data_IF_118401802479
#
_entry.id   IF_118401802479
#
_cell.length_a   1.000
_cell.length_b   1.000
_cell.length_c   1.000
_cell.angle_alpha   90.00
_cell.angle_beta   90.00
_cell.angle_gamma   90.00
#
_symmetry.space_group_name_H-M   'P 1'
#
loop_
_entity.id
_entity.type
_entity.pdbx_description
1 polymer ?
#
# COMPACT_ATOMS: atom_id res chain seq x y z
N UNK A 1 2.69 48.01 26.89
CA UNK A 1 2.76 47.51 26.19
C UNK A 1 3.34 46.32 25.72
N UNK A 2 3.90 45.54 26.61
CA UNK A 2 4.56 44.07 27.21
C UNK A 2 3.66 43.14 27.10
N UNK A 3 2.41 43.67 27.69
CA UNK A 3 1.46 42.74 28.09
C UNK A 3 0.66 42.27 27.08
N UNK A 4 0.72 43.17 25.56
CA UNK A 4 -0.26 43.08 24.44
C UNK A 4 0.45 42.29 23.92
N UNK A 5 1.57 42.36 23.82
CA UNK A 5 2.59 41.32 22.59
C UNK A 5 2.00 40.36 23.70
N UNK A 6 2.41 39.56 24.47
CA UNK A 6 2.47 38.32 24.95
C UNK A 6 1.33 37.92 24.32
N UNK A 7 -0.04 38.24 24.72
CA UNK A 7 -1.54 37.77 24.91
C UNK A 7 -1.66 37.70 23.30
N UNK A 8 -1.04 38.32 22.37
CA UNK A 8 -0.78 38.17 20.64
C UNK A 8 -0.58 36.93 20.54
N UNK A 9 0.57 36.95 20.93
CA UNK A 9 1.39 35.61 20.60
C UNK A 9 0.90 34.11 21.56
N UNK A 10 0.40 34.20 22.28
CA UNK A 10 -0.63 32.89 23.00
C UNK A 10 -1.97 32.97 22.38
N UNK A 11 -2.48 33.70 21.51
CA UNK A 11 -3.49 33.69 20.78
C UNK A 11 -3.04 32.85 19.12
N UNK A 12 -1.88 33.49 19.19
CA UNK A 12 -1.61 33.15 17.85
C UNK A 12 -1.00 31.50 17.89
N UNK A 13 -0.24 31.12 18.69
CA UNK A 13 -0.14 29.56 19.35
C UNK A 13 -1.39 28.85 19.43
N UNK A 14 -2.16 29.15 20.20
CA UNK A 14 -3.51 28.52 20.33
C UNK A 14 -4.34 28.18 18.81
N UNK A 15 -3.93 28.92 17.67
CA UNK A 15 -4.87 28.82 16.24
C UNK A 15 -3.75 28.16 15.95
N UNK A 16 -2.33 28.12 15.92
CA UNK A 16 -1.87 26.75 15.17
C UNK A 16 -1.95 25.36 15.53
N UNK A 17 -2.38 25.44 16.90
CA UNK A 17 -2.51 24.09 17.26
C UNK A 17 -3.66 23.52 16.80
N UNK A 18 -4.74 24.17 16.57
CA UNK A 18 -6.08 23.78 15.97
C UNK A 18 -5.95 23.72 14.81
N UNK A 19 -5.12 23.80 13.73
CA UNK A 19 -5.05 23.28 12.07
C UNK A 19 -4.31 21.94 11.86
N UNK A 20 -4.34 21.12 13.26
CA UNK A 20 -4.03 19.81 12.76
C UNK A 20 -4.63 18.91 13.23
N UNK A 21 -6.13 19.02 12.70
CA UNK A 21 -7.17 18.10 12.88
C UNK A 21 -7.48 17.87 11.17
N UNK A 22 -6.83 16.38 11.24
CA UNK A 22 -7.40 15.48 9.89
C UNK A 22 -8.34 14.91 10.13
N UNK A 23 -9.09 15.24 8.64
CA UNK A 23 -10.74 14.22 8.96
C UNK A 23 -10.04 12.74 8.41
N UNK A 24 -9.12 12.52 7.84
CA UNK A 24 -8.64 11.02 7.23
C UNK A 24 -8.36 9.90 8.16
N UNK A 25 -7.72 9.99 9.10
CA UNK A 25 -7.56 9.09 10.90
C UNK A 25 -8.77 8.62 11.07
N UNK A 26 -9.73 9.83 11.66
CA UNK A 26 -11.09 9.21 12.32
C UNK A 26 -11.85 8.28 11.33
N UNK A 27 -12.28 8.37 9.42
CA UNK A 27 -13.01 7.47 8.88
C UNK A 27 -12.42 6.11 9.37
N UNK A 28 -10.88 5.51 9.22
CA UNK A 28 -10.39 4.63 9.90
C UNK A 28 -10.77 3.82 11.01
N UNK A 29 -10.58 5.06 12.22
CA UNK A 29 -11.41 4.32 13.55
C UNK A 29 -12.84 4.01 13.86
N UNK A 30 -13.82 4.22 12.54
CA UNK A 30 -15.04 3.15 12.58
C UNK A 30 -14.77 1.83 12.35
N UNK A 31 -13.81 0.93 12.38
CA UNK A 31 -13.57 -0.08 11.99
C UNK A 31 -12.45 -0.84 13.33
N UNK A 32 -12.84 -2.07 14.06
CA UNK A 32 -12.39 -2.44 14.82
C UNK A 32 -10.40 -3.27 14.39
N UNK A 33 -10.01 -2.37 13.26
CA UNK A 33 -8.91 -2.79 13.18
C UNK A 33 -7.98 -1.57 13.24
N UNK A 34 -6.79 -1.77 13.36
CA UNK A 34 -5.60 -1.71 13.69
C UNK A 34 -4.26 -1.21 12.55
N UNK A 35 -3.88 0.13 12.33
CA UNK A 35 -2.68 0.14 11.44
C UNK A 35 -1.61 -0.65 11.94
N UNK A 36 -1.49 -1.87 11.18
CA UNK A 36 -0.16 -2.08 11.49
C UNK A 36 1.19 -1.57 10.13
N UNK A 37 2.40 -2.24 10.84
CA UNK A 37 3.44 -1.50 9.51
C UNK A 37 4.08 -3.00 9.11
N UNK A 38 3.99 -3.22 8.56
CA UNK A 38 4.48 -4.60 7.39
C UNK A 38 5.77 -4.33 6.95
N UNK A 39 6.56 -5.68 7.57
CA UNK A 39 8.16 -4.97 6.49
C UNK A 39 7.88 -5.87 5.08
N UNK A 40 8.20 -4.62 4.65
CA UNK A 40 8.33 -3.85 2.71
C UNK A 40 9.14 -4.56 2.33
N UNK A 41 10.22 -5.30 1.02
CA UNK A 41 10.92 -5.10 0.67
C UNK A 41 10.96 -4.50 -0.59
N UNK A 42 11.76 -3.05 -0.56
CA UNK A 42 11.34 -2.86 -2.29
C UNK A 42 12.95 -2.62 -3.11
N UNK A 43 13.06 -2.65 -4.14
CA UNK A 43 14.11 -2.35 -5.02
C UNK A 43 14.20 -1.78 -6.37
N UNK A 44 15.11 -1.43 -6.83
CA UNK A 44 14.77 -1.41 -8.69
C UNK A 44 14.13 -2.75 -9.18
N UNK A 45 13.46 -1.84 -9.97
CA UNK A 45 12.15 -2.28 -10.95
C UNK A 45 12.97 -3.45 -11.61
N UNK A 46 13.91 -3.53 -12.29
CA UNK A 46 15.01 -4.16 -12.91
C UNK A 46 15.74 -5.30 -12.35
N UNK A 47 15.83 -5.33 -11.21
CA UNK A 47 16.48 -5.89 -10.60
C UNK A 47 15.88 -7.29 -9.53
N UNK A 48 14.54 -6.51 -9.09
CA UNK A 48 13.37 -7.51 -8.20
C UNK A 48 12.65 -8.14 -9.67
N UNK A 49 12.70 -7.60 -10.65
CA UNK A 49 12.08 -8.48 -11.34
C UNK A 49 12.93 -10.01 -12.22
N UNK A 50 14.36 -9.76 -12.52
CA UNK A 50 14.92 -10.50 -12.59
C UNK A 50 15.32 -11.69 -11.16
N UNK A 51 15.19 -11.15 -10.01
CA UNK A 51 15.53 -12.14 -8.99
C UNK A 51 14.22 -12.89 -9.00
N UNK A 52 12.80 -12.29 -9.39
CA UNK A 52 11.56 -12.91 -9.37
C UNK A 52 11.70 -14.09 -10.48
N UNK A 53 12.61 -13.65 -11.90
CA UNK A 53 12.60 -14.79 -12.96
C UNK A 53 13.45 -16.18 -12.74
N UNK A 54 14.80 -15.67 -11.66
CA UNK A 54 16.02 -16.57 -11.40
C UNK A 54 15.12 -17.46 -10.39
N UNK A 55 14.28 -16.92 -9.25
CA UNK A 55 13.60 -17.78 -8.46
C UNK A 55 12.56 -18.68 -9.15
N UNK A 56 12.11 -18.41 -10.19
CA UNK A 56 11.07 -19.80 -10.80
C UNK A 56 9.56 -18.89 -10.47
N UNK A 57 9.52 -17.50 -10.72
CA UNK A 57 8.34 -17.21 -10.57
C UNK A 57 7.70 -16.65 -11.55
N UNK A 58 6.49 -16.92 -12.23
CA UNK A 58 6.23 -16.31 -13.48
C UNK A 58 4.67 -15.57 -13.20
N UNK A 59 4.46 -14.22 -13.41
CA UNK A 59 3.15 -13.48 -13.49
C UNK A 59 2.09 -13.85 -13.89
N UNK A 60 0.71 -13.76 -12.69
CA UNK A 60 -0.38 -14.93 -12.82
C UNK A 60 -1.54 -13.87 -12.90
N UNK A 61 -1.25 -12.45 -12.50
CA UNK A 61 -2.26 -11.31 -12.10
C UNK A 61 -1.66 -10.15 -11.91
N UNK A 62 -2.27 -9.12 -12.59
CA UNK A 62 -2.23 -7.59 -12.59
C UNK A 62 -3.05 -7.40 -12.49
N UNK A 63 -3.52 -5.85 -11.52
CA UNK A 63 -4.16 -4.98 -11.14
C UNK A 63 -3.26 -3.47 -11.03
N UNK A 64 -4.37 -2.49 -11.46
CA UNK A 64 -3.68 -1.72 -11.80
C UNK A 64 -4.14 -0.34 -10.72
N UNK A 65 -3.53 0.15 -9.67
CA UNK A 65 -3.96 1.47 -8.83
C UNK A 65 -4.14 2.83 -9.23
N UNK A 66 -5.03 3.29 -9.17
CA UNK A 66 -5.07 4.76 -9.92
C UNK A 66 -5.20 5.95 -8.71
N UNK A 67 -5.04 7.46 -9.18
CA UNK A 67 -4.74 8.54 -8.57
C UNK A 67 -5.70 8.63 -8.11
N UNK A 68 -7.44 8.60 -9.10
CA UNK A 68 -8.43 9.09 -8.85
C UNK A 68 -8.94 7.73 -8.36
N UNK A 69 -10.36 7.71 -7.76
CA UNK A 69 -11.48 6.23 -7.60
C UNK A 69 -12.25 6.76 -8.96
N UNK A 70 -12.05 7.21 -10.11
CA UNK A 70 -12.58 7.23 -11.56
C UNK A 70 -11.90 6.25 -12.59
N UNK A 71 -12.30 5.05 -13.59
CA UNK A 71 -11.61 4.88 -14.26
C UNK A 71 -10.17 5.41 -15.64
N UNK A 72 -10.77 6.28 -15.79
CA UNK A 72 -9.99 7.39 -16.41
C UNK A 72 -8.69 7.80 -15.61
N UNK A 73 -8.79 7.66 -14.73
CA UNK A 73 -7.78 8.37 -13.79
C UNK A 73 -6.12 7.75 -14.16
N UNK A 74 -5.19 8.62 -13.92
CA UNK A 74 -3.77 8.33 -14.23
C UNK A 74 -2.94 6.65 -13.07
N UNK A 75 -2.69 5.79 -13.95
CA UNK A 75 -2.21 4.95 -13.15
C UNK A 75 -1.20 5.32 -12.18
N UNK A 76 -1.39 4.90 -10.98
CA UNK A 76 -0.26 5.30 -9.97
C UNK A 76 0.75 3.85 -9.53
N UNK A 77 0.57 3.05 -9.46
CA UNK A 77 0.74 1.70 -9.56
C UNK A 77 0.17 0.62 -10.08
N UNK A 78 0.93 -0.46 -10.28
CA UNK A 78 0.58 -1.66 -10.46
C UNK A 78 0.89 -2.82 -9.37
N UNK A 79 -0.05 -3.66 -8.61
CA UNK A 79 0.08 -4.75 -7.98
C UNK A 79 0.17 -6.13 -9.04
N UNK A 80 0.96 -6.70 -8.67
CA UNK A 80 1.26 -7.82 -9.89
C UNK A 80 1.47 -9.12 -9.06
N UNK A 81 0.83 -10.48 -9.08
CA UNK A 81 1.04 -11.29 -8.15
C UNK A 81 1.40 -12.60 -9.05
N UNK A 82 2.61 -13.34 -8.37
CA UNK A 82 3.28 -14.26 -9.38
C UNK A 82 2.94 -15.62 -8.84
N UNK A 83 3.51 -16.34 -9.26
CA UNK A 83 3.60 -18.11 -8.75
C UNK A 83 4.10 -18.87 -9.13
N UNK A 84 5.28 -19.88 -8.18
CA UNK A 84 6.19 -20.32 -8.78
C UNK A 84 5.64 -21.34 -9.54
N UNK A 85 7.11 -21.85 -10.40
CA UNK A 85 7.04 -22.75 -11.05
C UNK A 85 7.29 -24.51 -10.35
N UNK A 86 8.29 -23.79 -9.39
CA UNK A 86 8.97 -25.28 -8.62
C UNK A 86 8.34 -25.51 -7.41
N UNK A 87 7.23 -24.51 -6.61
CA UNK A 87 7.11 -24.67 -5.24
C UNK A 87 5.06 -24.68 -5.72
N UNK A 88 4.39 -25.70 -5.29
CA UNK A 88 3.19 -25.83 -5.79
C UNK A 88 2.49 -24.56 -4.17
N UNK A 89 1.66 -23.82 -5.13
CA UNK A 89 0.56 -23.05 -4.00
C UNK A 89 1.66 -21.90 -3.07
N UNK A 90 3.06 -21.53 -3.63
CA UNK A 90 3.75 -20.74 -3.24
C UNK A 90 3.48 -19.22 -4.33
N UNK A 91 3.26 -18.28 -3.89
CA UNK A 91 2.83 -16.82 -4.33
C UNK A 91 3.72 -16.13 -3.69
N UNK A 92 3.82 -14.91 -4.80
CA UNK A 92 4.77 -13.62 -4.28
C UNK A 92 3.54 -12.22 -4.76
N UNK A 93 3.37 -11.54 -4.09
CA UNK A 93 2.85 -10.13 -4.44
C UNK A 93 3.31 -9.36 -4.32
N UNK A 94 3.23 -8.16 -5.66
CA UNK A 94 4.04 -7.15 -5.65
C UNK A 94 3.72 -6.15 -5.72
N UNK A 95 4.43 -4.79 -5.48
CA UNK A 95 3.79 -3.49 -6.26
C UNK A 95 4.78 -2.67 -6.57
N UNK A 96 4.62 -2.52 -7.93
CA UNK A 96 5.03 -1.69 -8.70
C UNK A 96 4.66 -0.33 -9.33
N UNK A 97 5.84 0.64 -9.06
CA UNK A 97 5.44 2.27 -9.19
C UNK A 97 6.32 2.89 -10.62
N UNK A 98 6.10 2.86 -11.59
CA UNK A 98 6.34 3.14 -12.82
C UNK A 98 7.18 4.09 -12.66
N UNK A 99 6.42 5.17 -12.29
CA UNK A 99 7.42 6.53 -11.97
C UNK A 99 8.53 6.49 -11.30
N UNK A 100 8.57 5.97 -10.30
CA UNK A 100 10.09 6.05 -9.52
C UNK A 100 10.75 4.64 -10.14
N UNK A 101 10.30 3.92 -11.15
CA UNK A 101 11.40 2.61 -11.72
C UNK A 101 11.21 1.90 -10.18
N UNK A 102 10.27 1.69 -9.18
CA UNK A 102 10.70 0.94 -7.64
C UNK A 102 9.57 -0.40 -7.90
N UNK A 103 10.14 -1.35 -7.18
CA UNK A 103 9.32 -2.85 -7.08
C UNK A 103 9.64 -3.34 -5.45
N UNK A 104 8.36 -3.53 -4.89
CA UNK A 104 8.24 -3.83 -3.18
C UNK A 104 7.04 -5.22 -3.52
N UNK A 105 8.41 -5.95 -2.80
CA UNK A 105 7.39 -7.26 -2.17
C UNK A 105 6.33 -7.40 -0.80
N UNK A 106 5.31 -6.99 -1.49
CA UNK A 106 4.03 -7.16 -0.19
C UNK A 106 4.02 -8.36 0.59
N UNK A 107 4.08 -9.21 0.27
CA UNK A 107 3.39 -10.69 1.15
C UNK A 107 4.52 -11.96 0.50
N UNK A 108 4.56 -12.88 0.99
CA UNK A 108 4.88 -14.08 0.30
C UNK A 108 3.87 -15.28 0.87
N UNK A 109 2.99 -15.74 0.31
CA UNK A 109 1.87 -16.92 0.23
C UNK A 109 1.91 -18.34 0.32
N UNK A 110 1.28 -18.99 0.79
CA UNK A 110 1.22 -20.33 0.87
C UNK A 110 0.20 -21.07 0.90
N UNK A 111 0.08 -22.20 0.14
CA UNK A 111 -1.13 -22.89 -0.08
C UNK A 111 -2.42 -22.17 -0.61
N UNK A 112 -1.67 -21.33 -1.93
CA UNK A 112 -2.77 -20.81 -2.86
C UNK A 112 -3.58 -22.50 -3.54
N UNK A 113 -5.14 -21.47 -3.62
CA UNK A 113 -5.87 -22.27 -4.21
C UNK A 113 -7.21 -21.27 -4.45
N UNK A 114 -7.60 -22.15 -5.41
CA UNK A 114 -8.88 -20.98 -6.28
C UNK A 114 -10.43 -21.81 -6.14
N UNK A 115 -10.52 -20.83 -4.39
CA UNK A 115 -12.12 -21.03 -3.82
C UNK A 115 -13.39 -20.70 -4.98
N UNK A 116 -14.17 -21.57 -4.88
CA UNK A 116 -15.29 -21.57 -5.34
C UNK A 116 -16.25 -20.86 -4.69
N UNK A 117 -17.37 -19.85 -5.14
CA UNK A 117 -18.38 -19.49 -4.58
C UNK A 117 -19.11 -20.43 -3.67
N UNK A 118 -19.29 -21.21 -4.02
CA UNK A 118 -19.98 -22.53 -3.32
C UNK A 118 -19.39 -22.77 -1.81
N UNK A 119 -17.87 -22.97 -1.81
CA UNK A 119 -16.80 -22.67 -0.99
C UNK A 119 -17.04 -21.58 0.29
N UNK A 120 -16.99 -20.56 -0.46
CA UNK A 120 -17.21 -19.28 0.21
C UNK A 120 -18.54 -19.01 0.92
N UNK A 121 -20.01 -19.90 1.03
CA UNK A 121 -21.10 -19.87 1.74
C UNK A 121 -21.43 -20.87 2.51
N UNK A 122 -20.13 -21.66 2.62
CA UNK A 122 -20.14 -22.58 4.14
C UNK A 122 -18.80 -21.94 4.76
#
# INVERSE_FOLDING_TARGET
>A
MGKLIKTICGLFFILCLSSESYAGPEELSMYPWELQQMPISCGPLADVNKALEKAGYVQIEIAYGRISALPTGEIAYAVITYASTDLEGHMIRTMETPAQQEKCILNLLFDYRVVTPKELTN
#
